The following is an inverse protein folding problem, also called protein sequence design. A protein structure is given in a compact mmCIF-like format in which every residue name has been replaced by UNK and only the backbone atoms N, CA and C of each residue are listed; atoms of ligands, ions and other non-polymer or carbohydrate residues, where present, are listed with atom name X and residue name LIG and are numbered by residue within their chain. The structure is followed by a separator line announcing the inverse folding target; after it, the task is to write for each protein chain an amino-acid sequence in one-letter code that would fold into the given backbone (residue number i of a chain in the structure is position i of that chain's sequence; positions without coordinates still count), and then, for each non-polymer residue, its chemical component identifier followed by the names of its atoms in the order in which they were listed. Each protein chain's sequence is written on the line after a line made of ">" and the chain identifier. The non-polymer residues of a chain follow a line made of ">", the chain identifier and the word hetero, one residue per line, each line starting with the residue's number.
data_IF_008449325016
#
_entry.id   IF_008449325016
#
_cell.length_a   1.000
_cell.length_b   1.000
_cell.length_c   1.000
_cell.angle_alpha   90.00
_cell.angle_beta   90.00
_cell.angle_gamma   90.00
#
_symmetry.space_group_name_H-M   'P 1'
#
loop_
_entity.id
_entity.type
_entity.pdbx_description
1 polymer ?
#
# COMPACT_ATOMS: atom_id res chain seq x y z
N UNK A 1 21.07 3.75 13.89
CA UNK A 1 20.60 5.00 12.77
C UNK A 1 21.12 6.18 12.84
N UNK A 2 22.94 6.19 12.92
CA UNK A 2 23.15 7.91 13.24
C UNK A 2 22.95 8.38 12.19
N UNK A 3 22.85 8.22 11.12
CA UNK A 3 23.36 9.33 9.71
C UNK A 3 21.37 9.62 9.17
N UNK A 4 20.83 8.75 9.34
CA UNK A 4 19.51 8.46 8.49
C UNK A 4 18.31 9.27 9.23
N UNK A 5 17.74 10.19 8.31
CA UNK A 5 16.73 11.38 8.61
C UNK A 5 15.72 10.24 8.00
N UNK A 6 14.23 9.96 8.94
CA UNK A 6 13.34 9.87 8.47
C UNK A 6 12.10 10.55 8.94
N UNK A 7 10.53 10.63 7.77
CA UNK A 7 9.67 11.33 7.88
C UNK A 7 8.65 10.17 7.28
N UNK A 8 7.16 10.27 7.34
CA UNK A 8 6.26 9.95 6.96
C UNK A 8 5.80 10.86 5.43
N UNK A 9 5.88 9.71 4.61
CA UNK A 9 5.64 10.04 3.07
C UNK A 9 3.99 10.53 3.25
N UNK A 10 3.34 11.70 2.31
CA UNK A 10 2.20 11.61 1.87
C UNK A 10 1.21 10.48 2.36
N UNK A 11 1.10 9.90 1.49
CA UNK A 11 0.78 8.55 1.48
C UNK A 11 0.12 7.51 2.67
N UNK A 12 0.88 7.76 3.75
CA UNK A 12 0.99 7.46 4.61
C UNK A 12 -0.49 7.96 5.61
N UNK A 13 -0.68 9.25 4.96
CA UNK A 13 -1.97 9.96 5.61
C UNK A 13 -3.59 8.81 5.18
N UNK A 14 -3.05 8.11 4.49
CA UNK A 14 -4.21 6.89 3.81
C UNK A 14 -4.22 6.00 4.65
N UNK A 15 -3.56 5.59 5.76
CA UNK A 15 -3.35 4.76 6.76
C UNK A 15 -3.54 5.73 8.45
N UNK A 16 -3.34 6.93 8.32
CA UNK A 16 -3.63 7.46 9.67
C UNK A 16 -4.28 8.27 9.99
N UNK A 17 -4.95 9.32 8.78
CA UNK A 17 -6.23 10.08 9.15
C UNK A 17 -7.31 9.61 9.69
N UNK A 18 -7.73 8.83 10.20
CA UNK A 18 -8.82 8.05 10.60
C UNK A 18 -8.79 7.59 12.13
N UNK A 19 -7.35 7.79 12.26
CA UNK A 19 -6.80 6.73 13.23
C UNK A 19 -7.59 6.97 14.73
N UNK A 20 -7.64 8.08 15.13
CA UNK A 20 -8.67 9.20 15.84
C UNK A 20 -10.00 9.43 15.84
N UNK A 21 -10.69 8.92 15.31
CA UNK A 21 -11.83 8.65 15.13
C UNK A 21 -13.36 7.20 15.42
N UNK A 22 -12.31 6.78 16.34
CA UNK A 22 -12.89 5.22 16.65
C UNK A 22 -13.15 4.44 16.22
N UNK A 23 -12.08 4.28 15.00
CA UNK A 23 -12.09 3.38 13.47
C UNK A 23 -11.64 1.97 13.52
N UNK A 24 -10.55 2.07 14.51
CA UNK A 24 -9.85 0.74 15.19
C UNK A 24 -9.75 0.67 16.35
N UNK A 25 -9.95 -0.95 16.60
CA UNK A 25 -9.74 -1.29 18.54
C UNK A 25 -8.03 -0.96 18.77
N UNK A 26 -7.90 -0.50 20.27
CA UNK A 26 -6.37 -0.02 20.44
C UNK A 26 -6.45 -1.53 21.83
N UNK A 27 -5.12 -1.99 21.75
CA UNK A 27 -4.57 -2.74 23.07
C UNK A 27 -3.36 -2.48 23.68
N UNK A 28 -3.53 -2.87 24.72
CA UNK A 28 -2.07 -2.08 25.33
C UNK A 28 -0.69 -2.51 24.79
N UNK A 29 0.47 -2.13 24.84
CA UNK A 29 1.65 -2.89 24.39
C UNK A 29 2.36 -3.56 24.62
N UNK A 30 3.36 -3.95 24.69
CA UNK A 30 4.10 -5.17 25.28
C UNK A 30 4.45 -4.98 26.53
N UNK A 31 4.66 -3.84 27.44
CA UNK A 31 4.84 -3.57 28.91
C UNK A 31 3.73 -3.09 29.84
N UNK A 32 2.42 -2.63 28.64
CA UNK A 32 1.10 -2.48 29.27
C UNK A 32 1.30 -0.90 29.04
N UNK A 33 2.30 0.16 29.51
CA UNK A 33 2.75 1.58 29.42
C UNK A 33 1.75 2.40 28.44
N UNK A 34 1.64 2.00 27.31
CA UNK A 34 0.75 2.65 26.11
C UNK A 34 0.20 2.32 25.08
N UNK A 35 -0.74 2.99 25.01
CA UNK A 35 -1.58 1.70 23.96
C UNK A 35 -1.74 1.89 22.42
N UNK A 36 -1.88 1.01 21.58
CA UNK A 36 -1.47 0.64 20.25
C UNK A 36 -2.56 0.15 19.55
N UNK A 37 -2.58 0.50 18.46
CA UNK A 37 -3.90 -0.13 17.30
C UNK A 37 -3.77 -1.41 16.83
N UNK A 38 -4.75 -2.04 17.22
CA UNK A 38 -4.57 -3.56 16.55
C UNK A 38 -4.32 -3.54 14.58
N UNK A 39 -5.19 -2.85 14.05
CA UNK A 39 -4.80 -2.42 12.76
C UNK A 39 -4.75 -0.61 12.50
N UNK A 40 -5.01 -0.75 10.99
CA UNK A 40 -4.93 0.91 10.73
C UNK A 40 -6.14 1.06 10.31
N UNK A 41 -6.91 2.26 10.10
CA UNK A 41 -8.15 2.24 9.15
C UNK A 41 -7.61 2.87 7.52
N UNK A 42 -7.03 1.69 7.41
CA UNK A 42 -6.47 1.97 5.51
C UNK A 42 -7.40 2.50 4.59
N UNK A 43 -7.41 3.45 4.35
CA UNK A 43 -8.24 4.19 2.80
C UNK A 43 -8.23 3.11 1.43
N UNK A 44 -7.48 2.86 1.48
CA UNK A 44 -6.98 1.37 0.06
C UNK A 44 -6.38 0.59 0.43
N UNK A 45 -6.76 -0.43 -0.45
CA UNK A 45 -6.25 -1.88 -0.32
C UNK A 45 -4.46 -2.35 -0.15
N UNK A 46 -3.87 -1.24 0.99
CA UNK A 46 -2.54 -1.63 0.64
C UNK A 46 -1.48 -2.72 1.03
N UNK A 47 -2.19 -4.10 1.29
CA UNK A 47 -1.97 -4.95 0.69
C UNK A 47 -1.86 -5.65 -0.65
N UNK A 48 -2.26 -5.20 -1.22
CA UNK A 48 -1.65 -5.22 -2.69
C UNK A 48 -1.31 -4.45 -3.36
N UNK A 49 -1.14 -3.11 -2.80
CA UNK A 49 -0.40 -1.61 -3.50
C UNK A 49 1.15 -2.23 -3.56
N UNK A 50 0.93 -2.35 -2.27
CA UNK A 50 2.82 -2.73 -1.96
C UNK A 50 3.54 -4.04 -1.51
N UNK A 51 2.19 -5.07 -1.59
CA UNK A 51 2.40 -5.89 -1.86
C UNK A 51 2.83 -6.54 0.08
N UNK A 52 3.39 -8.12 -0.16
CA UNK A 52 4.12 -8.36 0.81
C UNK A 52 5.05 -9.39 0.58
N UNK A 53 6.36 -9.52 1.24
CA UNK A 53 6.98 -11.07 1.54
C UNK A 53 7.61 -11.38 2.53
N UNK A 54 7.23 -12.97 3.13
CA UNK A 54 7.51 -12.96 4.16
C UNK A 54 7.81 -14.35 4.38
N UNK A 55 8.23 -15.40 5.33
CA UNK A 55 8.63 -16.53 5.48
C UNK A 55 8.37 -16.59 7.10
N UNK A 56 7.02 -17.44 7.46
CA UNK A 56 7.10 -17.99 8.64
C UNK A 56 7.12 -19.54 8.80
N UNK A 57 6.52 -20.18 10.06
CA UNK A 57 6.54 -21.76 10.50
C UNK A 57 5.85 -21.97 9.80
N UNK A 58 6.12 -23.18 8.54
CA UNK A 58 5.64 -23.66 7.37
C UNK A 58 4.39 -23.04 6.60
N UNK A 59 4.32 -21.54 6.48
CA UNK A 59 4.17 -20.98 5.51
C UNK A 59 4.73 -20.02 5.01
N UNK A 60 4.56 -19.07 3.96
CA UNK A 60 5.48 -18.15 3.30
C UNK A 60 4.23 -17.15 2.63
N UNK A 61 4.64 -15.86 2.32
CA UNK A 61 3.73 -14.88 1.35
C UNK A 61 4.30 -14.13 0.47
N UNK A 62 4.21 -14.22 -0.63
CA UNK A 62 4.77 -13.30 -2.25
C UNK A 62 3.60 -12.71 -2.50
N UNK A 63 3.08 -11.65 -2.07
CA UNK A 63 1.95 -10.54 -2.65
C UNK A 63 2.89 -9.50 -3.40
N UNK A 64 2.65 -9.30 -4.77
CA UNK A 64 3.68 -8.59 -5.49
C UNK A 64 2.68 -7.34 -5.43
N UNK A 65 3.48 -6.09 -6.10
CA UNK A 65 2.72 -4.86 -5.94
C UNK A 65 1.75 -4.59 -7.15
N UNK A 66 0.81 -4.09 -6.94
CA UNK A 66 -0.41 -3.48 -7.95
C UNK A 66 -0.76 -2.16 -8.20
N UNK A 67 -0.91 -1.46 -9.22
CA UNK A 67 -1.48 -0.28 -9.87
C UNK A 67 -2.41 0.69 -8.61
N UNK A 68 -2.26 1.26 -7.90
CA UNK A 68 -3.16 1.92 -7.32
C UNK A 68 -4.41 2.30 -7.84
N UNK A 69 -4.15 2.79 -9.32
CA UNK A 69 -5.91 3.56 -10.05
C UNK A 69 -6.47 1.82 -10.22
N UNK A 70 -5.54 0.85 -10.67
CA UNK A 70 -6.00 -0.12 -11.06
C UNK A 70 -6.87 -0.93 -9.92
N UNK A 71 -5.93 -1.06 -9.10
CA UNK A 71 -6.93 -1.67 -7.65
C UNK A 71 -8.08 -1.07 -7.00
N UNK A 72 -7.80 0.44 -7.38
CA UNK A 72 -9.26 1.18 -6.75
C UNK A 72 -10.46 1.13 -7.70
N UNK A 73 -9.91 1.00 -8.94
CA UNK A 73 -11.37 0.60 -9.72
C UNK A 73 -11.98 -0.47 -9.79
N UNK A 74 -10.92 -1.61 -9.24
CA UNK A 74 -11.70 -2.92 -9.30
C UNK A 74 -12.23 -3.15 -8.01
N UNK A 75 -11.55 -2.33 -7.07
CA UNK A 75 -12.58 -2.39 -5.91
C UNK A 75 -13.61 -1.56 -5.45
N UNK A 76 -13.93 -0.17 -6.22
CA UNK A 76 -14.96 0.06 -6.71
C UNK A 76 -15.70 -0.28 -7.42
N UNK A 77 -15.51 -1.37 -8.84
CA UNK A 77 -16.18 -2.27 -9.71
C UNK A 77 -17.46 -3.10 -8.58
N UNK A 78 -16.24 -3.44 -7.50
CA UNK A 78 -16.71 -4.89 -7.07
C UNK A 78 -17.69 -4.35 -5.60
N UNK A 79 -17.51 -3.21 -5.34
CA UNK A 79 -18.70 -2.51 -4.02
C UNK A 79 -19.95 -2.35 -5.06
N UNK A 80 -19.75 -1.96 -6.36
CA UNK A 80 -21.22 -1.74 -6.96
C UNK A 80 -22.12 -3.56 -7.32
N UNK A 81 -20.96 -4.50 -7.80
CA UNK A 81 -21.34 -5.49 -8.56
C UNK A 81 -20.71 -6.54 -7.70
N UNK A 82 -21.32 -7.19 -6.49
CA UNK A 82 -20.59 -8.05 -5.69
C UNK A 82 -20.43 -9.15 -6.49
N UNK A 83 -20.96 -10.10 -7.41
CA UNK A 83 -21.13 -11.18 -7.91
C UNK A 83 -19.85 -10.86 -9.01
N UNK A 84 -19.52 -9.80 -9.29
CA UNK A 84 -18.22 -9.70 -10.35
C UNK A 84 -17.35 -11.05 -9.84
N UNK A 85 -16.39 -11.74 -10.99
CA UNK A 85 -15.60 -12.99 -10.55
C UNK A 85 -14.24 -12.45 -10.61
N UNK A 86 -13.47 -13.10 -10.82
CA UNK A 86 -11.96 -12.91 -10.93
C UNK A 86 -11.46 -12.57 -11.99
N UNK A 87 -11.86 -13.41 -13.07
CA UNK A 87 -11.89 -13.12 -14.54
C UNK A 87 -12.56 -11.49 -14.70
N UNK A 88 -13.29 -11.15 -14.26
CA UNK A 88 -13.96 -9.75 -14.32
C UNK A 88 -13.06 -8.32 -14.09
N UNK A 89 -12.72 -9.03 -12.90
CA UNK A 89 -11.76 -8.05 -11.91
C UNK A 89 -10.26 -7.40 -12.32
N UNK A 90 -9.73 -8.67 -13.23
CA UNK A 90 -8.59 -8.77 -14.02
C UNK A 90 -9.12 -7.75 -15.09
N UNK A 91 -9.94 -6.87 -15.63
CA UNK A 91 -10.30 -6.41 -17.03
C UNK A 91 -9.86 -4.72 -16.15
N UNK A 92 -9.76 -4.68 -14.85
CA UNK A 92 -9.22 -3.59 -14.06
C UNK A 92 -7.59 -3.96 -13.73
N UNK A 93 -7.42 -4.72 -13.28
CA UNK A 93 -5.89 -5.42 -12.42
C UNK A 93 -5.00 -6.67 -13.38
N UNK A 94 -4.89 -6.15 -14.85
CA UNK A 94 -4.94 -6.95 -15.38
C UNK A 94 -3.29 -8.20 -15.24
N UNK A 95 -2.26 -7.02 -14.47
CA UNK A 95 -1.24 -7.72 -13.89
C UNK A 95 -0.50 -7.19 -12.98
N UNK A 96 0.37 -8.05 -12.00
CA UNK A 96 1.35 -7.03 -10.69
C UNK A 96 2.08 -5.63 -12.00
N UNK A 97 1.88 -4.44 -10.86
CA UNK A 97 2.59 -3.78 -11.44
C UNK A 97 4.19 -3.43 -10.28
N UNK A 98 5.45 -3.66 -10.97
CA UNK A 98 6.63 -3.69 -9.97
C UNK A 98 7.24 -1.96 -10.08
N UNK A 99 7.84 -1.79 -8.61
CA UNK A 99 8.35 -0.38 -8.86
C UNK A 99 9.71 -0.29 -10.10
N UNK A 100 9.98 -1.46 -10.15
CA UNK A 100 11.44 -1.78 -11.00
C UNK A 100 11.19 -1.52 -12.53
N UNK A 101 9.98 -1.89 -12.73
CA UNK A 101 9.39 -1.85 -14.18
C UNK A 101 9.77 -3.23 -14.58
N UNK A 102 10.07 -3.45 -15.99
CA UNK A 102 10.34 -4.77 -16.56
C UNK A 102 8.65 -5.47 -17.20
N UNK A 103 8.89 -5.66 -18.25
CA UNK A 103 7.87 -6.28 -18.84
C UNK A 103 7.19 -7.79 -18.60
N UNK A 104 6.03 -8.44 -17.61
CA UNK A 104 5.55 -9.30 -17.84
C UNK A 104 4.63 -9.80 -19.53
N UNK A 105 5.62 -11.42 -19.22
CA UNK A 105 5.39 -11.70 -19.99
C UNK A 105 4.54 -13.28 -20.14
N UNK A 106 4.23 -13.42 -19.60
CA UNK A 106 3.22 -14.80 -18.58
C UNK A 106 1.86 -14.25 -19.15
N UNK A 107 1.28 -15.42 -20.21
CA UNK A 107 0.11 -15.54 -20.73
C UNK A 107 -1.05 -15.03 -20.04
N UNK A 108 -1.90 -14.49 -20.43
CA UNK A 108 -3.33 -13.67 -19.73
C UNK A 108 -4.09 -15.27 -19.33
N UNK A 109 -4.35 -16.01 -19.54
CA UNK A 109 -4.80 -17.00 -19.27
C UNK A 109 -4.29 -17.97 -17.81
N UNK A 110 -2.61 -17.88 -17.48
CA UNK A 110 -2.12 -18.25 -16.99
C UNK A 110 -2.08 -17.17 -15.61
N UNK A 111 -1.99 -15.96 -15.80
CA UNK A 111 -2.57 -14.70 -14.98
C UNK A 111 -3.52 -15.01 -14.71
N UNK A 112 -4.28 -15.28 -15.17
CA UNK A 112 -5.73 -15.98 -14.69
C UNK A 112 -6.05 -17.00 -13.28
N UNK A 113 -5.57 -17.68 -13.78
CA UNK A 113 -5.27 -19.11 -12.87
C UNK A 113 -4.46 -18.61 -11.54
N UNK A 114 -3.43 -17.70 -12.00
CA UNK A 114 -2.32 -17.42 -10.34
C UNK A 114 -3.43 -16.54 -9.54
N UNK A 115 -4.39 -15.66 -10.18
CA UNK A 115 -5.36 -14.75 -9.52
C UNK A 115 -6.33 -15.45 -8.71
N UNK A 116 -6.93 -16.63 -9.52
CA UNK A 116 -8.15 -17.44 -9.39
C UNK A 116 -7.51 -18.82 -8.24
N UNK A 117 -6.54 -18.99 -7.85
CA UNK A 117 -6.18 -19.74 -6.98
C UNK A 117 -5.55 -19.13 -5.68
N UNK A 118 -4.89 -18.11 -6.10
CA UNK A 118 -3.94 -17.14 -4.85
C UNK A 118 -2.68 -17.56 -5.48
N UNK A 119 -2.10 -18.70 -6.33
CA UNK A 119 -0.48 -19.06 -5.99
C UNK A 119 -0.39 -19.61 -7.51
N UNK A 120 1.28 -18.89 -7.81
CA UNK A 120 2.20 -19.43 -9.37
C UNK A 120 3.43 -18.52 -9.33
N UNK A 121 3.54 -18.53 -10.55
CA UNK A 121 4.40 -17.82 -10.86
C UNK A 121 4.40 -16.85 -12.09
N UNK A 122 4.85 -15.52 -11.86
CA UNK A 122 4.72 -14.67 -13.05
C UNK A 122 6.43 -14.41 -13.80
N UNK A 123 6.52 -14.55 -15.08
CA UNK A 123 7.75 -14.71 -15.32
C UNK A 123 7.84 -12.90 -16.04
N UNK A 124 9.08 -12.32 -16.11
CA UNK A 124 9.50 -10.66 -15.85
C UNK A 124 10.60 -10.45 -16.62
N UNK A 125 10.42 -9.83 -17.64
CA UNK A 125 11.69 -9.41 -18.55
C UNK A 125 12.06 -8.05 -18.46
N UNK A 126 13.28 -7.83 -18.90
CA UNK A 126 13.46 -6.67 -19.25
C UNK A 126 13.14 -5.76 -19.87
N UNK A 127 13.19 -4.84 -20.04
CA UNK A 127 12.80 -3.71 -20.88
C UNK A 127 13.89 -3.54 -21.66
N UNK A 128 14.34 -3.08 -23.17
CA UNK A 128 15.59 -3.24 -23.71
C UNK A 128 14.84 -2.09 -25.08
N UNK A 129 16.05 -1.46 -25.46
CA UNK A 129 15.72 -0.72 -26.95
C UNK A 129 17.63 -1.34 -27.84
N UNK A 130 16.75 -1.21 -28.98
CA UNK A 130 18.29 -1.80 -30.30
C UNK A 130 18.80 -0.57 -30.48
N UNK A 131 19.71 0.07 -30.48
CA UNK A 131 20.50 1.25 -31.02
C UNK A 131 20.99 1.03 -31.89
N UNK A 132 21.00 1.71 -33.36
CA UNK A 132 21.77 1.44 -34.46
C UNK A 132 22.97 2.35 -34.50
N UNK A 133 24.11 2.39 -34.67
CA UNK A 133 25.33 2.54 -34.54
C UNK A 133 25.94 2.84 -36.57
N UNK A 134 26.94 3.94 -36.37
CA UNK A 134 27.63 4.26 -37.36
C UNK A 134 27.83 2.22 -38.17
N UNK A 135 28.18 2.42 -39.28
CA UNK A 135 28.78 1.14 -40.32
C UNK A 135 27.85 0.08 -39.92
N UNK A 136 26.74 0.08 -39.22
CA UNK A 136 25.56 -1.13 -39.54
C UNK A 136 26.34 -1.35 -38.29
N UNK A 137 26.82 -1.12 -37.07
CA UNK A 137 26.69 -1.52 -35.76
C UNK A 137 25.88 -1.70 -34.89
N UNK A 138 25.18 -2.58 -33.93
CA UNK A 138 24.03 -1.60 -32.89
C UNK A 138 24.49 -2.15 -31.86
N UNK A 139 23.58 -2.04 -30.66
CA UNK A 139 24.06 -2.19 -29.21
C UNK A 139 22.24 -2.33 -28.64
N UNK A 140 22.47 -3.29 -27.91
CA UNK A 140 21.17 -3.00 -26.71
C UNK A 140 21.18 -2.74 -25.56
N UNK A 141 20.37 -2.00 -24.90
CA UNK A 141 20.48 -0.64 -24.31
C UNK A 141 19.31 -1.20 -23.41
N UNK A 142 19.70 -1.63 -21.75
CA UNK A 142 18.73 -2.45 -21.13
C UNK A 142 18.02 -0.76 -20.05
N UNK A 143 16.47 -0.59 -20.50
CA UNK A 143 16.38 0.67 -19.08
C UNK A 143 15.21 0.36 -18.18
N UNK A 144 15.06 -1.06 -17.86
CA UNK A 144 14.29 -1.38 -16.98
C UNK A 144 14.60 -2.93 -16.21
N UNK A 145 14.57 -3.39 -15.30
CA UNK A 145 14.86 -4.68 -14.82
C UNK A 145 13.85 -5.42 -14.42
N UNK A 146 13.99 -6.60 -13.97
CA UNK A 146 12.99 -7.81 -12.98
C UNK A 146 13.04 -7.42 -12.07
N UNK A 147 11.90 -7.37 -11.14
CA UNK A 147 11.98 -7.50 -9.31
C UNK A 147 13.10 -8.00 -8.73
N UNK A 148 13.69 -8.91 -8.69
CA UNK A 148 14.80 -10.03 -8.43
C UNK A 148 15.89 -9.66 -9.04
N UNK A 149 16.53 -8.45 -10.01
CA UNK A 149 17.55 -8.60 -10.99
C UNK A 149 17.77 -7.59 -10.15
N UNK A 150 19.12 -6.84 -10.60
CA UNK A 150 20.30 -5.94 -10.13
C UNK A 150 21.11 -5.55 -11.39
N UNK A 151 22.15 -4.25 -11.55
CA UNK A 151 22.79 -4.29 -12.52
C UNK A 151 24.05 -5.22 -12.12
N UNK A 152 23.98 -5.01 -11.02
CA UNK A 152 25.73 -5.84 -10.37
C UNK A 152 25.75 -7.33 -10.25
N UNK A 153 24.18 -7.77 -10.17
CA UNK A 153 24.31 -9.13 -10.28
C UNK A 153 24.07 -10.03 -12.14
N UNK A 154 23.72 -9.11 -12.95
CA UNK A 154 23.47 -9.38 -13.92
C UNK A 154 24.99 -9.21 -14.63
N UNK A 155 25.90 -8.69 -14.24
CA UNK A 155 27.43 -8.17 -14.59
C UNK A 155 28.38 -9.37 -14.23
N UNK A 156 28.17 -9.45 -13.23
CA UNK A 156 28.76 -11.19 -11.95
C UNK A 156 28.07 -12.71 -12.93
N UNK A 157 26.84 -12.64 -13.54
CA UNK A 157 26.89 -13.57 -14.00
C UNK A 157 27.12 -14.03 -15.46
N UNK A 158 27.10 -12.14 -15.97
CA UNK A 158 28.12 -12.57 -17.35
C UNK A 158 29.67 -12.79 -17.49
N UNK A 159 30.36 -12.43 -16.46
CA UNK A 159 31.80 -12.15 -15.77
C UNK A 159 31.90 -13.88 -15.40
N UNK A 160 30.74 -14.76 -14.50
CA UNK A 160 30.81 -16.03 -14.10
C UNK A 160 30.95 -16.81 -15.52
N UNK A 161 30.07 -16.36 -16.75
CA UNK A 161 29.61 -17.29 -17.42
C UNK A 161 30.81 -17.22 -19.23
N UNK A 162 31.73 -15.84 -18.84
CA UNK A 162 32.71 -15.49 -20.07
C UNK A 162 34.02 -16.01 -19.66
N UNK A 163 34.35 -16.00 -18.36
CA UNK A 163 35.44 -16.22 -16.95
C UNK A 163 35.09 -17.63 -16.07
N UNK A 164 34.69 -18.84 -16.47
CA UNK A 164 34.00 -19.13 -15.37
C UNK A 164 35.51 -20.08 -14.64
N UNK A 165 35.39 -20.02 -13.42
CA UNK A 165 36.00 -20.62 -12.30
C UNK A 165 35.99 -21.78 -12.39
N UNK A 166 36.96 -22.80 -12.25
CA UNK A 166 36.86 -24.11 -11.45
C UNK A 166 36.34 -24.35 -10.47
N UNK A 167 35.64 -24.85 -9.86
CA UNK A 167 34.95 -25.20 -8.33
C UNK A 167 36.24 -26.04 -7.91
N UNK A 168 36.44 -25.64 -6.00
CA UNK A 168 36.93 -25.93 -5.53
C UNK A 168 36.99 -27.71 -5.46
N UNK A 169 38.20 -28.02 -5.75
CA UNK A 169 38.72 -29.55 -5.76
C UNK A 169 37.95 -30.07 -7.05
N UNK A 170 38.09 -29.40 -8.00
CA UNK A 170 38.08 -29.99 -9.58
C UNK A 170 38.71 -29.32 -10.36
N UNK A 171 39.52 -30.10 -11.34
CA UNK A 171 40.70 -29.78 -12.07
C UNK A 171 40.14 -28.79 -13.38
N UNK A 172 39.18 -29.39 -14.14
CA UNK A 172 38.18 -28.77 -15.50
C UNK A 172 37.20 -28.40 -14.88
N UNK A 173 36.64 -27.80 -15.76
CA UNK A 173 35.20 -27.08 -15.97
C UNK A 173 34.09 -28.41 -16.45
N UNK A 174 33.28 -28.42 -16.28
CA UNK A 174 32.36 -29.49 -16.63
C UNK A 174 31.81 -29.34 -18.48
N UNK A 175 31.35 -29.71 -18.89
CA UNK A 175 31.26 -29.25 -20.19
C UNK A 175 30.22 -28.44 -20.65
N UNK A 176 29.28 -28.38 -19.98
CA UNK A 176 28.21 -27.57 -20.31
C UNK A 176 28.54 -26.27 -19.72
N UNK A 177 29.72 -25.83 -18.65
CA UNK A 177 30.21 -24.28 -18.54
C UNK A 177 31.28 -23.88 -19.92
N UNK A 178 31.73 -25.09 -20.50
CA UNK A 178 32.77 -24.83 -21.43
C UNK A 178 32.04 -24.15 -23.03
N UNK A 179 30.94 -24.58 -22.80
CA UNK A 179 30.08 -24.70 -24.17
C UNK A 179 29.19 -23.16 -23.94
N UNK A 180 28.26 -22.80 -22.48
CA UNK A 180 27.50 -21.33 -22.30
C UNK A 180 29.35 -20.47 -22.60
N UNK A 181 30.49 -20.54 -21.81
CA UNK A 181 31.60 -19.59 -22.51
C UNK A 181 31.41 -19.11 -23.57
N UNK A 182 31.98 -20.41 -24.23
CA UNK A 182 32.07 -20.16 -25.26
C UNK A 182 30.64 -19.69 -26.78
N UNK A 183 29.55 -19.65 -25.88
CA UNK A 183 28.25 -19.25 -26.75
C UNK A 183 28.56 -17.63 -26.22
N UNK A 184 28.60 -17.68 -25.25
CA UNK A 184 28.82 -16.11 -24.64
C UNK A 184 29.98 -15.05 -25.42
N UNK A 185 30.83 -15.71 -25.38
CA UNK A 185 32.31 -15.41 -26.33
C UNK A 185 32.19 -14.72 -27.18
N UNK A 186 31.23 -15.95 -28.25
CA UNK A 186 30.85 -16.03 -29.61
C UNK A 186 29.72 -14.82 -29.72
N UNK A 187 28.95 -14.13 -28.68
CA UNK A 187 28.02 -13.42 -28.61
C UNK A 187 28.23 -12.21 -28.39
N UNK A 188 28.95 -11.87 -27.14
CA UNK A 188 29.21 -10.83 -26.97
C UNK A 188 30.77 -9.84 -26.48
N UNK A 189 30.74 -9.18 -27.36
CA UNK A 189 32.17 -8.09 -27.22
C UNK A 189 32.14 -7.27 -26.14
N UNK A 190 31.17 -6.68 -25.18
CA UNK A 190 31.47 -5.77 -23.98
C UNK A 190 30.24 -5.68 -23.70
N UNK A 191 30.07 -5.36 -22.28
CA UNK A 191 28.76 -4.99 -21.25
C UNK A 191 29.19 -4.27 -20.27
N UNK A 192 28.54 -2.82 -20.41
CA UNK A 192 28.29 -1.64 -19.48
C UNK A 192 27.24 -1.39 -18.50
N UNK A 193 27.77 -1.26 -17.42
CA UNK A 193 26.77 0.23 -16.59
C UNK A 193 27.48 1.04 -17.16
N UNK A 194 25.81 2.33 -17.67
CA UNK A 194 26.29 3.05 -18.25
C UNK A 194 25.04 4.09 -16.94
N UNK A 195 24.47 3.50 -16.22
CA UNK A 195 23.57 3.92 -15.08
C UNK A 195 24.42 5.40 -14.25
N UNK A 196 23.08 6.16 -14.34
CA UNK A 196 23.52 7.44 -13.60
C UNK A 196 22.47 8.21 -12.93
N UNK A 197 22.61 9.39 -12.55
CA UNK A 197 20.96 10.00 -11.75
C UNK A 197 20.02 10.33 -13.04
N UNK A 198 20.04 10.46 -14.02
CA UNK A 198 19.22 11.03 -15.39
C UNK A 198 18.52 8.92 -15.70
N UNK A 199 19.78 8.51 -15.73
CA UNK A 199 19.15 7.04 -16.40
C UNK A 199 19.50 5.88 -14.92
N UNK A 200 18.43 6.19 -14.24
CA UNK A 200 18.50 4.93 -12.91
C UNK A 200 19.07 3.75 -13.91
N UNK A 201 19.03 3.13 -14.33
CA UNK A 201 19.46 1.77 -15.08
C UNK A 201 19.45 2.28 -16.69
N UNK A 202 20.88 1.87 -17.12
CA UNK A 202 21.21 1.79 -18.61
C UNK A 202 22.46 0.75 -18.30
N UNK A 203 22.01 -0.02 -19.02
CA UNK A 203 22.93 -1.85 -18.89
C UNK A 203 23.25 -1.80 -20.97
N UNK A 204 24.36 -1.60 -20.93
CA UNK A 204 25.03 -1.27 -22.53
C UNK A 204 25.55 -2.73 -22.73
N UNK A 205 25.27 -3.26 -24.40
CA UNK A 205 25.61 -4.92 -24.41
C UNK A 205 25.58 -4.58 -25.87
N UNK A 206 27.15 -4.56 -26.06
CA UNK A 206 27.63 -5.33 -27.67
C UNK A 206 27.83 -6.45 -28.17
N UNK A 207 27.32 -6.63 -29.19
CA UNK A 207 27.53 -7.67 -29.91
C UNK A 207 29.23 -7.66 -30.28
N UNK A 208 29.61 -9.19 -30.66
CA UNK A 208 31.06 -9.28 -31.23
C UNK A 208 31.34 -9.08 -32.43
N UNK A 209 29.49 -9.25 -33.31
CA UNK A 209 29.88 -9.24 -34.74
C UNK A 209 28.46 -8.58 -35.45
N UNK A 210 28.41 -6.74 -35.99
CA UNK A 210 27.13 -6.81 -36.42
C UNK A 210 26.21 -7.58 -37.65
N UNK A 211 26.63 -8.68 -37.89
CA UNK A 211 25.80 -10.21 -38.66
C UNK A 211 25.11 -10.66 -37.59
N UNK A 212 25.61 -10.54 -36.51
CA UNK A 212 24.58 -11.58 -35.52
C UNK A 212 22.86 -10.80 -35.45
N UNK A 213 21.91 -11.59 -35.23
CA UNK A 213 20.93 -11.40 -35.72
C UNK A 213 20.37 -10.99 -33.93
N UNK A 214 19.59 -9.82 -34.33
CA UNK A 214 19.34 -8.88 -33.04
C UNK A 214 18.18 -9.88 -31.88
N UNK A 215 17.50 -10.74 -32.77
CA UNK A 215 16.78 -12.03 -31.97
C UNK A 215 17.46 -12.60 -31.45
N UNK A 216 18.26 -13.50 -32.07
CA UNK A 216 19.13 -14.68 -31.48
C UNK A 216 19.88 -13.88 -30.19
N UNK A 217 20.63 -12.64 -30.35
CA UNK A 217 21.30 -12.28 -28.99
C UNK A 217 20.86 -11.97 -28.07
N UNK A 218 19.22 -11.01 -28.10
CA UNK A 218 18.68 -11.04 -26.97
C UNK A 218 17.79 -12.38 -26.63
N UNK A 219 17.42 -13.29 -27.17
CA UNK A 219 16.70 -14.39 -26.90
C UNK A 219 18.04 -15.54 -25.87
N UNK A 220 19.46 -15.22 -26.13
CA UNK A 220 20.69 -15.65 -25.42
C UNK A 220 20.77 -15.51 -24.13
N UNK A 221 20.62 -13.78 -24.13
CA UNK A 221 20.71 -13.20 -22.79
C UNK A 221 20.13 -13.37 -22.09
N UNK A 222 18.42 -12.97 -22.30
CA UNK A 222 17.20 -13.49 -21.34
C UNK A 222 17.33 -15.29 -20.74
N UNK A 223 18.10 -15.78 -21.84
CA UNK A 223 18.29 -17.20 -21.47
C UNK A 223 18.95 -17.73 -20.01
N UNK A 224 20.02 -16.50 -20.30
CA UNK A 224 21.48 -17.04 -20.11
C UNK A 224 21.85 -15.81 -18.19
N UNK A 225 20.55 -15.20 -18.39
CA UNK A 225 21.28 -13.86 -17.16
C UNK A 225 19.80 -13.61 -16.69
N UNK A 226 19.71 -13.03 -15.47
CA UNK A 226 18.45 -12.70 -14.66
C UNK A 226 18.02 -11.66 -15.37
N UNK A 227 17.93 -10.96 -16.58
CA UNK A 227 17.33 -10.14 -17.49
C UNK A 227 15.69 -10.91 -17.78
N UNK A 228 15.82 -12.21 -17.57
CA UNK A 228 14.70 -12.79 -17.17
C UNK A 228 14.33 -13.67 -16.48
N UNK A 229 13.29 -13.53 -15.88
CA UNK A 229 13.02 -14.44 -14.51
C UNK A 229 11.34 -14.34 -13.99
N UNK A 230 11.74 -15.77 -13.20
CA UNK A 230 10.38 -15.81 -12.47
C UNK A 230 10.65 -15.25 -11.39
N UNK A 231 9.22 -14.56 -10.61
CA UNK A 231 8.90 -13.81 -9.40
C UNK A 231 7.65 -14.90 -8.74
N UNK A 232 7.97 -15.21 -8.18
CA UNK A 232 6.59 -16.10 -7.42
C UNK A 232 5.69 -15.17 -6.80
N UNK A 233 4.37 -16.22 -6.48
CA UNK A 233 3.20 -15.40 -6.88
C UNK A 233 2.43 -15.69 -5.43
N UNK A 234 2.15 -15.80 -4.42
CA UNK A 234 1.53 -16.67 -3.33
C UNK A 234 1.24 -16.01 -2.09
N UNK A 235 -0.45 -15.76 -2.25
CA UNK A 235 -1.35 -14.59 -1.79
C UNK A 235 -1.87 -15.36 -0.52
N UNK A 236 -0.78 -15.22 0.66
CA UNK A 236 -1.54 -15.99 2.27
C UNK A 236 -1.12 -14.50 2.71
N UNK A 237 -2.64 -14.25 3.45
CA UNK A 237 -2.53 -12.81 4.44
C UNK A 237 -3.67 -13.69 5.63
N UNK A 238 -3.36 -13.04 6.46
CA UNK A 238 -4.75 -13.04 7.62
C UNK A 238 -5.47 -12.74 6.88
N UNK A 239 -6.82 -13.59 7.61
CA UNK A 239 -7.75 -12.82 7.10
C UNK A 239 -8.58 -11.75 8.54
N UNK A 240 -9.81 -11.36 7.91
CA UNK A 240 -10.74 -10.26 8.95
C UNK A 240 -11.31 -11.69 10.47
N UNK A 241 -11.01 -12.73 9.90
CA UNK A 241 -11.20 -14.01 10.94
C UNK A 241 -9.86 -14.53 11.66
N UNK A 242 -8.98 -13.75 11.47
CA UNK A 242 -7.41 -13.76 12.32
C UNK A 242 -6.79 -15.17 11.68
N UNK A 243 -7.15 -15.30 10.51
CA UNK A 243 -6.80 -16.83 10.51
C UNK A 243 -5.68 -16.94 9.24
N UNK A 244 -4.39 -17.25 8.90
CA UNK A 244 -3.86 -17.04 7.72
C UNK A 244 -4.45 -18.46 6.99
N UNK A 245 -4.76 -17.75 5.46
CA UNK A 245 -5.07 -18.55 4.46
C UNK A 245 -4.64 -17.98 2.93
N UNK A 246 -4.33 -18.91 2.53
CA UNK A 246 -4.67 -18.54 0.51
C UNK A 246 -5.62 -17.92 0.09
N UNK A 247 -5.53 -17.03 -0.54
CA UNK A 247 -6.68 -16.37 -1.13
C UNK A 247 -6.72 -16.10 -2.37
N UNK A 248 -7.49 -16.02 -3.21
CA UNK A 248 -7.89 -15.29 -4.68
C UNK A 248 -8.03 -13.74 -4.63
N UNK A 249 -7.67 -13.28 -5.84
CA UNK A 249 -7.90 -11.95 -6.37
C UNK A 249 -9.48 -11.24 -5.51
N UNK A 250 -10.45 -11.60 -5.85
CA UNK A 250 -11.78 -11.34 -5.41
C UNK A 250 -12.08 -11.53 -3.77
N UNK A 251 -11.53 -12.46 -3.25
CA UNK A 251 -11.84 -12.81 -1.64
C UNK A 251 -10.64 -11.60 -0.93
N UNK A 252 -9.71 -11.53 -1.43
CA UNK A 252 -9.08 -10.10 -0.69
C UNK A 252 -9.73 -8.67 -1.26
N UNK A 253 -9.76 -8.46 -2.21
CA UNK A 253 -10.92 -7.00 -2.17
C UNK A 253 -11.98 -7.11 -1.61
N UNK A 254 -12.71 -8.47 -1.61
CA UNK A 254 -14.12 -8.42 -0.44
C UNK A 254 -13.65 -8.36 0.96
N UNK A 255 -13.17 -8.94 1.19
CA UNK A 255 -12.09 -8.70 2.54
C UNK A 255 -11.58 -7.37 3.50
N UNK A 256 -11.07 -6.96 1.92
CA UNK A 256 -10.93 -5.42 2.07
C UNK A 256 -12.14 -4.61 2.09
N UNK A 257 -13.18 -4.63 1.40
CA UNK A 257 -14.56 -3.70 1.31
C UNK A 257 -15.26 -4.05 2.69
N UNK A 258 -15.00 -5.33 3.46
CA UNK A 258 -16.45 -5.63 4.20
C UNK A 258 -15.46 -4.64 5.41
N UNK A 259 -14.01 -5.31 5.33
CA UNK A 259 -13.10 -3.90 6.44
C UNK A 259 -13.73 -2.95 6.49
N UNK A 260 -13.52 -2.06 5.28
CA UNK A 260 -13.65 -0.36 4.96
C UNK A 260 -15.38 -0.20 5.51
N UNK A 261 -15.83 -0.77 5.41
CA UNK A 261 -17.50 -0.92 5.55
C UNK A 261 -17.31 -0.60 7.06
N UNK A 262 -16.73 -1.24 7.42
CA UNK A 262 -16.60 -1.25 9.02
C UNK A 262 -16.05 -0.06 9.77
N UNK A 263 -14.80 -0.13 9.17
CA UNK A 263 -14.44 1.31 9.27
C UNK A 263 -14.95 2.46 9.24
N UNK A 264 -15.59 2.64 8.26
CA UNK A 264 -16.61 4.14 7.96
C UNK A 264 -17.58 3.77 8.81
N UNK A 265 -18.33 3.34 8.88
CA UNK A 265 -19.26 2.80 9.67
C UNK A 265 -19.29 3.51 11.30
N UNK A 266 -17.58 2.96 11.40
CA UNK A 266 -17.42 3.54 13.00
C UNK A 266 -17.10 4.92 13.26
N UNK A 267 -16.57 5.01 12.13
CA UNK A 267 -16.29 6.69 12.27
C UNK A 267 -17.32 7.50 11.77
N UNK A 268 -18.66 7.25 10.91
CA UNK A 268 -19.58 8.25 11.41
C UNK A 268 -20.29 7.93 12.33
N UNK A 269 -20.43 6.89 13.10
CA UNK A 269 -20.94 6.67 14.46
C UNK A 269 -20.40 7.53 15.39
N UNK A 270 -18.75 8.01 15.24
CA UNK A 270 -18.22 8.15 16.23
C UNK A 270 -18.28 9.95 15.51
N UNK A 271 -18.68 10.49 14.46
CA UNK A 271 -19.31 11.58 14.58
C UNK A 271 -20.76 11.95 15.23
N UNK A 272 -21.54 11.19 14.94
CA UNK A 272 -22.74 10.77 15.06
C UNK A 272 -22.83 11.21 16.72
N UNK A 273 -22.09 10.47 17.51
CA UNK A 273 -22.05 11.13 18.49
C UNK A 273 -21.55 12.38 19.02
N UNK A 274 -20.63 13.17 18.43
CA UNK A 274 -20.33 14.21 19.39
C UNK A 274 -21.40 15.15 18.64
N UNK A 275 -21.98 14.53 17.34
CA UNK A 275 -22.78 15.73 17.12
C UNK A 275 -24.11 15.56 18.16
N UNK A 276 -24.48 14.61 18.68
CA UNK A 276 -25.71 14.43 19.54
C UNK A 276 -25.29 15.13 20.89
N UNK A 277 -24.08 14.75 21.40
CA UNK A 277 -23.55 15.40 22.61
C UNK A 277 -23.88 16.87 22.13
N UNK A 278 -23.40 17.77 21.47
CA UNK A 278 -23.16 18.95 21.21
C UNK A 278 -24.55 19.51 20.96
N UNK A 279 -25.39 18.42 20.60
CA UNK A 279 -27.10 18.94 20.45
C UNK A 279 -27.68 18.80 21.50
N UNK A 280 -27.30 17.76 22.71
CA UNK A 280 -27.91 18.08 24.39
C UNK A 280 -27.34 19.12 24.71
N UNK A 281 -26.24 19.61 24.37
CA UNK A 281 -25.42 20.55 25.09
C UNK A 281 -26.44 21.89 24.97
N UNK A 282 -26.45 21.98 23.60
CA UNK A 282 -27.35 23.41 23.02
C UNK A 282 -28.85 23.54 23.37
N UNK A 283 -29.56 22.20 23.48
CA UNK A 283 -30.95 22.15 23.78
C UNK A 283 -31.30 22.66 25.43
N UNK A 284 -30.20 22.43 26.26
CA UNK A 284 -29.98 22.84 27.70
C UNK A 284 -29.82 24.25 28.24
N UNK A 285 -28.55 25.27 27.15
CA UNK A 285 -28.59 26.29 26.37
C UNK A 285 -29.78 27.29 26.18
N UNK A 286 -30.27 26.57 25.86
CA UNK A 286 -31.98 27.25 24.80
C UNK A 286 -32.91 26.80 26.48
N UNK A 287 -32.93 26.22 26.52
CA UNK A 287 -33.71 26.07 28.13
C UNK A 287 -33.59 27.26 29.06
N UNK A 288 -32.38 27.00 29.14
CA UNK A 288 -32.07 28.06 30.11
C UNK A 288 -32.03 29.74 30.08
N UNK A 289 -31.47 29.99 28.05
CA UNK A 289 -31.48 31.35 28.07
C UNK A 289 -33.01 31.90 27.56
N UNK A 290 -33.96 31.12 27.87
CA UNK A 290 -35.25 31.79 27.51
C UNK A 290 -35.79 32.37 29.32
N UNK A 291 -34.71 31.88 30.22
CA UNK A 291 -34.94 32.43 31.62
C UNK A 291 -33.95 32.53 32.21
N UNK A 292 -33.11 33.67 31.75
CA UNK A 292 -31.56 33.52 31.89
C UNK A 292 -31.15 34.77 33.29
N UNK A 293 -32.00 35.45 33.92
CA UNK A 293 -32.48 35.53 34.92
C UNK A 293 -32.70 34.98 36.02
N UNK A 294 -34.17 33.67 35.88
CA UNK A 294 -33.88 33.32 36.81
C UNK A 294 -32.51 32.17 37.04
N UNK A 295 -32.08 31.75 36.08
CA UNK A 295 -31.35 31.11 35.97
C UNK A 295 -29.85 31.76 37.05
N UNK A 296 -29.93 32.76 36.91
CA UNK A 296 -29.00 33.59 37.84
C UNK A 296 -29.37 33.56 39.03
N UNK A 297 -30.77 33.78 39.48
CA UNK A 297 -31.40 33.72 40.76
C UNK A 297 -30.94 32.87 41.38
N UNK A 298 -31.12 31.44 40.64
CA UNK A 298 -30.72 29.67 41.53
C UNK A 298 -29.38 30.09 41.58
N UNK A 299 -28.46 30.28 40.77
CA UNK A 299 -27.05 30.42 41.04
C UNK A 299 -26.91 30.86 42.31
N UNK A 300 -27.39 32.07 42.04
CA UNK A 300 -27.02 33.07 43.47
C UNK A 300 -27.35 32.91 45.05
N UNK A 301 -28.54 32.26 44.97
CA UNK A 301 -29.55 31.86 46.45
C UNK A 301 -28.89 30.16 46.75
N UNK A 302 -28.41 29.27 45.35
CA UNK A 302 -28.81 28.40 45.87
C UNK A 302 -27.44 27.45 46.53
N UNK A 303 -26.95 26.89 47.70
CA UNK A 303 -25.71 26.26 47.86
C UNK A 303 -25.13 25.18 47.29
N UNK A 304 -25.99 24.25 46.01
CA UNK A 304 -25.61 23.35 45.53
C UNK A 304 -26.59 23.70 43.69
N UNK A 305 -26.18 24.89 43.44
CA UNK A 305 -26.42 25.30 42.01
C UNK A 305 -26.58 24.33 40.84
N UNK A 306 -26.10 23.10 40.72
CA UNK A 306 -26.13 22.14 40.20
C UNK A 306 -27.48 21.28 40.17
N UNK A 307 -27.63 20.58 41.13
CA UNK A 307 -28.92 19.80 41.67
C UNK A 307 -29.79 21.12 41.55
N UNK A 308 -30.10 22.38 41.78
CA UNK A 308 -31.19 22.94 41.21
C UNK A 308 -31.76 23.24 40.68
N UNK A 309 -30.67 23.79 39.32
CA UNK A 309 -30.74 23.94 37.96
C UNK A 309 -31.26 22.94 37.14
N UNK A 310 -31.28 21.34 37.39
CA UNK A 310 -31.44 20.22 37.00
C UNK A 310 -32.91 19.84 37.48
N UNK A 311 -33.56 20.63 38.89
CA UNK A 311 -35.19 20.33 39.02
C UNK A 311 -35.82 21.18 39.06
N UNK A 312 -35.29 22.58 38.34
CA UNK A 312 -36.07 23.38 38.07
C UNK A 312 -36.09 23.74 36.58
N UNK A 313 -35.33 23.54 35.95
CA UNK A 313 -35.17 23.30 34.19
C UNK A 313 -35.22 22.20 33.84
N UNK A 314 -35.54 20.72 34.69
CA UNK A 314 -35.27 20.02 33.51
C UNK A 314 -34.29 19.72 33.18
N UNK A 315 -32.51 19.66 33.46
CA UNK A 315 -31.62 19.65 32.81
C UNK A 315 -30.97 18.17 33.47
N UNK A 316 -30.51 17.61 32.67
CA UNK A 316 -29.04 16.70 32.48
C UNK A 316 -28.03 17.17 33.50
N UNK A 317 -27.31 16.11 34.33
CA UNK A 317 -25.97 16.37 34.61
C UNK A 317 -25.38 17.10 33.90
N UNK A 318 -24.75 16.81 32.47
CA UNK A 318 -24.03 17.83 31.51
C UNK A 318 -24.61 18.77 31.50
N UNK A 319 -25.73 18.91 31.07
CA UNK A 319 -26.16 20.54 30.80
C UNK A 319 -26.32 21.66 32.04
N UNK A 320 -26.14 21.17 33.20
CA UNK A 320 -26.64 22.09 34.37
C UNK A 320 -24.84 22.43 34.38
N UNK A 321 -23.85 21.00 34.44
CA UNK A 321 -22.02 21.87 34.58
C UNK A 321 -21.60 22.36 33.48
N UNK A 322 -22.34 22.18 32.13
CA UNK A 322 -22.07 23.58 30.73
C UNK A 322 -22.54 24.62 31.12
N UNK A 323 -23.68 24.74 31.52
CA UNK A 323 -24.13 26.24 32.03
C UNK A 323 -23.89 26.84 32.79
N UNK A 324 -23.28 26.11 34.21
CA UNK A 324 -22.24 26.65 35.24
C UNK A 324 -20.75 27.12 34.59
N UNK A 325 -20.47 26.57 33.64
CA UNK A 325 -19.30 26.82 32.58
C UNK A 325 -19.54 27.97 32.16
N UNK A 326 -20.49 28.60 31.68
CA UNK A 326 -20.58 29.98 30.68
C UNK A 326 -20.08 30.97 31.19
N UNK A 327 -19.45 31.54 30.75
CA UNK A 327 -18.61 32.77 31.08
C UNK A 327 -20.02 34.03 30.68
N UNK A 328 -19.75 35.09 31.05
CA UNK A 328 -20.67 36.40 31.36
C UNK A 328 -20.57 36.42 29.94
N UNK A 329 -18.89 36.47 29.50
CA UNK A 329 -19.26 37.85 28.18
C UNK A 329 -19.77 36.66 27.34
N UNK A 330 -20.32 35.64 26.94
CA UNK A 330 -20.90 34.37 25.97
C UNK A 330 -22.72 35.11 26.49
N UNK A 331 -22.81 35.20 27.80
CA UNK A 331 -24.30 35.46 27.89
C UNK A 331 -24.52 37.29 27.30
N UNK A 332 -23.69 38.21 27.24
CA UNK A 332 -24.01 39.58 26.60
C UNK A 332 -23.94 39.32 25.27
N UNK A 333 -23.18 38.17 24.39
CA UNK A 333 -22.83 38.08 23.29
C UNK A 333 -24.54 37.17 22.70
N UNK A 334 -25.34 36.53 23.70
CA UNK A 334 -26.54 36.01 23.64
C UNK A 334 -27.75 36.75 23.35
N UNK A 335 -27.65 37.63 23.83
CA UNK A 335 -28.67 39.14 23.99
C UNK A 335 -28.62 40.04 22.94
N UNK A 336 -27.40 40.05 22.36
CA UNK A 336 -26.77 41.07 21.35
C UNK A 336 -28.07 40.44 19.74
N UNK A 337 -28.77 39.24 19.68
CA UNK A 337 -29.21 38.60 19.03
C UNK A 337 -30.76 38.24 18.99
N UNK A 338 -31.05 38.37 20.17
CA UNK A 338 -32.53 38.64 20.72
C UNK A 338 -32.84 40.15 20.06
N UNK A 339 -31.98 40.94 20.39
CA UNK A 339 -32.30 42.93 19.81
C UNK A 339 -32.35 42.63 18.15
N UNK A 340 -31.46 42.09 17.08
CA UNK A 340 -31.38 42.10 16.29
C UNK A 340 -32.56 41.40 15.11
N UNK A 341 -33.04 40.36 16.03
CA UNK A 341 -34.80 39.82 15.40
C UNK A 341 -35.94 40.65 16.04
N UNK A 342 -35.88 42.33 16.50
CA UNK A 342 -37.48 42.84 16.71
C UNK A 342 -37.08 43.91 15.46
#
# INVERSE_FOLDING_TARGET
>A
MRYTEARLTPIAELLLSEINQGTVDFMPNYDGAFDEPLHLPARLPMVLLNGASGIAVGMATEIPSHNLNEVTQAAIALLKKPTLETADLMQYIPAPDFAGGGQIITPADELRRIYETGKGSVRVRARYEIEKLARGQWRVIVTELPPNANSAKILAEIEEQTNPKPKAGKKQLNQDRLNTKKLMLDLIDRVRDESDGEHPVRLVFEPKSSRIDTDTFINTLMAQTSLEGNVSMNLVMMGLDNRPAQKNLKTILQEWLDFRVVTVTRRLKFRLNQVEKRLHILEGRLKVFLHIDEVIKVIRESDDPKADLMAVFGLTEIQAEDILEIRLRQLARLEGFKLEKN
#
